data_IF_089678207637
#
_entry.id   IF_089678207637
#
_cell.length_a   1.000
_cell.length_b   1.000
_cell.length_c   1.000
_cell.angle_alpha   90.00
_cell.angle_beta   90.00
_cell.angle_gamma   90.00
#
_symmetry.space_group_name_H-M   'P 1'
#
loop_
_entity.id
_entity.type
_entity.pdbx_description
1 polymer ?
#
# COMPACT_ATOMS: atom_id res chain seq x y z
N UNK A 1 11.33 -21.80 11.67
CA UNK A 1 10.67 -20.11 11.43
C UNK A 1 11.41 -19.33 10.25
N UNK A 2 10.64 -19.72 9.05
CA UNK A 2 10.59 -18.80 7.71
C UNK A 2 9.27 -18.89 7.17
N UNK A 3 8.60 -18.87 7.57
CA UNK A 3 7.12 -19.43 6.64
C UNK A 3 6.66 -17.91 6.09
N UNK A 4 6.58 -16.67 7.22
CA UNK A 4 6.06 -15.48 6.97
C UNK A 4 6.64 -14.45 5.76
N UNK A 5 8.35 -14.61 5.85
CA UNK A 5 8.73 -14.25 4.38
C UNK A 5 8.44 -14.68 3.30
N UNK A 6 8.57 -16.21 3.16
CA UNK A 6 8.19 -16.74 2.03
C UNK A 6 6.66 -16.69 1.54
N UNK A 7 5.94 -17.15 2.29
CA UNK A 7 4.51 -16.89 2.16
C UNK A 7 4.09 -15.04 1.34
N UNK A 8 4.91 -13.82 1.85
CA UNK A 8 5.02 -12.65 1.64
C UNK A 8 5.33 -12.71 -0.07
N UNK A 9 6.11 -13.04 -0.58
CA UNK A 9 6.76 -13.72 -1.49
C UNK A 9 6.04 -14.49 -2.55
N UNK A 10 5.56 -15.60 -2.36
CA UNK A 10 4.85 -16.78 -2.84
C UNK A 10 3.26 -15.90 -2.94
N UNK A 11 3.20 -15.63 -2.12
CA UNK A 11 1.54 -14.97 -2.10
C UNK A 11 0.90 -14.11 -2.94
N UNK A 12 -0.28 -13.62 -3.29
CA UNK A 12 -0.48 -13.04 -3.89
C UNK A 12 -0.48 -11.00 -3.55
N UNK A 13 -0.09 -11.13 -1.88
CA UNK A 13 0.35 -10.07 -1.30
C UNK A 13 1.32 -9.53 -1.63
N UNK A 14 2.40 -10.06 -2.37
CA UNK A 14 3.16 -9.50 -3.32
C UNK A 14 3.02 -8.32 -4.22
N UNK A 15 2.21 -8.50 -4.83
CA UNK A 15 1.17 -7.65 -5.68
C UNK A 15 0.78 -6.43 -5.67
N UNK A 16 0.62 -6.27 -3.60
CA UNK A 16 0.50 -4.88 -2.70
C UNK A 16 1.70 -3.89 -3.57
N UNK A 17 2.79 -4.25 -3.57
CA UNK A 17 4.29 -3.14 -3.38
C UNK A 17 4.34 -2.46 -5.21
N UNK A 18 3.83 -2.88 -6.15
CA UNK A 18 4.00 -2.82 -7.67
C UNK A 18 2.69 -2.06 -7.67
N UNK A 19 1.64 -2.29 -7.09
CA UNK A 19 0.39 -1.83 -7.05
C UNK A 19 -0.10 -0.46 -6.30
N UNK A 20 0.74 -0.28 -5.18
CA UNK A 20 1.31 1.08 -4.14
C UNK A 20 1.25 1.80 -4.94
N UNK A 21 2.73 1.74 -5.43
CA UNK A 21 3.71 2.33 -6.01
C UNK A 21 2.97 2.98 -7.61
N UNK A 22 2.08 2.23 -8.51
CA UNK A 22 1.55 2.47 -9.86
C UNK A 22 0.37 3.08 -9.68
N UNK A 23 -0.44 3.00 -8.36
CA UNK A 23 -1.14 3.92 -8.37
C UNK A 23 -0.87 5.32 -7.80
N UNK A 24 -0.07 5.46 -6.82
CA UNK A 24 0.27 6.55 -6.17
C UNK A 24 0.87 7.71 -7.39
N UNK A 25 1.92 7.13 -8.46
CA UNK A 25 2.61 7.33 -9.28
C UNK A 25 1.76 8.72 -10.45
N UNK A 26 0.69 7.23 -10.25
CA UNK A 26 -0.68 7.96 -11.47
C UNK A 26 -1.04 8.84 -10.80
N UNK A 27 -1.46 8.66 -9.77
CA UNK A 27 -2.20 10.10 -9.40
C UNK A 27 -1.01 11.18 -9.23
N UNK A 28 0.14 11.31 -8.67
CA UNK A 28 0.77 12.62 -8.28
C UNK A 28 1.12 12.56 -9.81
N UNK A 29 0.99 12.23 -10.83
CA UNK A 29 1.67 12.48 -12.55
C UNK A 29 0.73 13.48 -12.94
N UNK A 30 -0.92 12.79 -12.55
CA UNK A 30 -2.17 13.68 -13.42
C UNK A 30 -2.34 15.05 -12.51
N UNK A 31 -1.71 15.48 -11.34
CA UNK A 31 -1.72 17.09 -10.82
C UNK A 31 -0.82 17.76 -11.03
N UNK A 32 0.68 17.31 -10.60
CA UNK A 32 1.85 18.02 -10.98
C UNK A 32 2.56 17.61 -12.83
N UNK A 33 3.56 18.35 -12.99
CA UNK A 33 4.14 18.19 -14.64
C UNK A 33 5.75 18.48 -13.85
N UNK A 34 6.03 18.46 -12.59
CA UNK A 34 7.34 18.66 -12.27
C UNK A 34 7.62 17.37 -11.77
N UNK A 35 8.58 16.74 -12.03
CA UNK A 35 8.94 14.94 -11.14
C UNK A 35 9.14 15.09 -9.94
N UNK A 36 9.97 16.81 -9.25
CA UNK A 36 9.71 16.73 -7.76
C UNK A 36 8.94 16.96 -6.58
N UNK A 37 7.38 17.20 -8.07
CA UNK A 37 6.27 17.23 -6.99
C UNK A 37 5.12 16.13 -6.97
N UNK A 38 5.24 15.16 -8.05
CA UNK A 38 5.11 14.14 -8.64
C UNK A 38 5.44 12.66 -7.57
N UNK A 39 6.37 12.87 -7.44
CA UNK A 39 7.37 12.06 -6.52
C UNK A 39 6.75 12.21 -4.87
N UNK A 40 6.49 13.17 -4.21
CA UNK A 40 6.45 14.11 -3.05
C UNK A 40 4.88 13.64 -3.07
N UNK A 41 4.08 14.11 -3.97
CA UNK A 41 2.51 13.82 -3.99
C UNK A 41 2.34 12.36 -4.07
N UNK A 42 3.28 11.15 -4.88
CA UNK A 42 2.87 9.75 -4.88
C UNK A 42 3.13 9.73 -3.82
N UNK A 43 4.28 9.48 -2.59
CA UNK A 43 5.02 9.46 -1.39
C UNK A 43 3.74 9.91 -0.45
N UNK A 44 3.73 10.63 -0.37
CA UNK A 44 2.03 11.18 0.60
C UNK A 44 0.85 9.98 0.31
N UNK A 45 0.55 10.26 -0.90
CA UNK A 45 -0.47 9.05 -1.42
C UNK A 45 -0.33 7.58 -1.05
N UNK A 46 0.78 7.27 -1.25
CA UNK A 46 1.24 5.67 -1.01
C UNK A 46 1.05 5.61 0.72
N UNK A 47 1.21 6.98 1.22
CA UNK A 47 1.62 6.56 2.61
C UNK A 47 -0.19 6.37 3.43
N UNK A 48 -1.19 7.13 2.42
CA UNK A 48 -2.35 7.45 3.01
C UNK A 48 -3.48 6.04 2.60
N UNK A 49 -2.89 5.46 1.16
CA UNK A 49 -3.22 4.40 0.81
C UNK A 49 -3.04 3.18 1.82
N UNK A 50 -1.76 2.91 2.59
CA UNK A 50 -1.30 2.17 3.37
C UNK A 50 -1.93 2.14 4.88
N UNK A 51 -1.89 3.12 4.88
CA UNK A 51 -2.66 3.61 6.27
C UNK A 51 -4.27 3.54 6.03
N UNK A 52 -4.84 3.75 5.39
CA UNK A 52 -6.33 3.49 5.27
C UNK A 52 -6.89 2.13 5.08
N UNK A 53 -5.98 1.05 4.16
CA UNK A 53 -6.09 -0.45 4.05
C UNK A 53 -5.97 -0.78 5.12
N UNK A 54 -4.54 -0.58 6.35
CA UNK A 54 -4.00 -0.86 7.10
C UNK A 54 -5.39 -0.96 8.42
N UNK A 55 -5.67 0.34 8.45
CA UNK A 55 -6.81 0.51 9.62
C UNK A 55 -7.56 0.01 9.23
N UNK A 56 -8.26 -0.35 7.97
CA UNK A 56 -9.10 -1.73 7.78
C UNK A 56 -9.25 -2.79 7.88
N UNK A 57 -7.91 -3.36 7.61
CA UNK A 57 -7.23 -4.37 8.30
C UNK A 57 -7.35 -4.53 9.40
N UNK A 58 -6.55 -3.93 10.52
CA UNK A 58 -6.61 -3.90 11.73
C UNK A 58 -8.16 -4.03 12.52
N UNK A 59 -9.08 -3.35 12.42
CA UNK A 59 -10.80 -3.32 12.25
C UNK A 59 -10.75 -4.82 12.61
N UNK A 60 -10.73 -5.06 10.79
CA UNK A 60 -11.10 -6.57 11.04
C UNK A 60 -10.34 -7.97 11.87
N UNK A 61 -9.12 -7.81 11.92
CA UNK A 61 -8.51 -8.28 12.91
C UNK A 61 -8.65 -8.65 14.06
N UNK A 62 -9.02 -7.48 14.59
CA UNK A 62 -9.69 -7.06 16.04
C UNK A 62 -11.41 -8.15 16.01
N UNK A 63 -11.90 -7.88 15.15
CA UNK A 63 -13.00 -8.33 15.07
C UNK A 63 -13.23 -9.74 14.93
N UNK A 64 -11.94 -10.07 14.35
CA UNK A 64 -12.18 -11.74 13.64
C UNK A 64 -11.85 -12.41 15.13
N UNK A 65 -11.35 -11.89 16.47
CA UNK A 65 -10.99 -12.78 17.80
C UNK A 65 -12.06 -12.75 18.35
N UNK A 66 -13.02 -11.84 18.01
CA UNK A 66 -14.26 -12.61 18.61
C UNK A 66 -15.32 -13.38 17.63
N UNK A 67 -15.42 -13.37 16.80
CA UNK A 67 -15.98 -14.23 15.60
C UNK A 67 -15.61 -15.59 15.96
#
# INVERSE_FOLDING_TARGET
MTPILASLLVGQTWYLLPLVVAVSLVYGATRHELPREILLHAYRTAGWLLSFMGAIFLVLWVVSWWL
#
